data_IF_231728329379
#
_entry.id   IF_231728329379
#
_cell.length_a   1.000
_cell.length_b   1.000
_cell.length_c   1.000
_cell.angle_alpha   90.00
_cell.angle_beta   90.00
_cell.angle_gamma   90.00
#
_symmetry.space_group_name_H-M   'P 1'
#
loop_
_entity.id
_entity.type
_entity.pdbx_description
1 polymer ?
#
# COMPACT_ATOMS: atom_id res chain seq x y z
N UNK A 1 -25.79 -20.68 -14.93
CA UNK A 1 -24.40 -20.71 -14.93
C UNK A 1 -23.82 -19.07 -14.85
N UNK A 2 -22.95 -18.22 -13.78
CA UNK A 2 -22.39 -17.13 -14.08
C UNK A 2 -20.80 -17.64 -13.15
N UNK A 3 -19.95 -18.17 -13.83
CA UNK A 3 -18.70 -18.22 -12.90
C UNK A 3 -17.84 -16.79 -13.79
N UNK A 4 -17.97 -15.70 -13.47
CA UNK A 4 -16.30 -15.41 -14.11
C UNK A 4 -16.09 -14.75 -12.43
N UNK A 5 -14.90 -15.35 -12.20
CA UNK A 5 -14.05 -15.19 -11.15
C UNK A 5 -12.38 -14.67 -11.74
N UNK A 6 -13.04 -13.12 -12.27
CA UNK A 6 -12.33 -12.28 -12.29
C UNK A 6 -10.51 -12.97 -12.12
N UNK A 7 -10.17 -12.28 -13.73
CA UNK A 7 -8.37 -11.88 -13.91
C UNK A 7 -7.91 -11.93 -12.33
N UNK A 8 -6.17 -12.19 -12.82
CA UNK A 8 -5.19 -11.58 -11.97
C UNK A 8 -4.90 -10.28 -11.96
N UNK A 9 -5.89 -9.71 -10.22
CA UNK A 9 -5.68 -8.64 -9.79
C UNK A 9 -4.53 -8.81 -9.83
N UNK A 10 -3.53 -7.95 -9.65
CA UNK A 10 -2.71 -7.75 -8.97
C UNK A 10 -3.19 -6.69 -8.55
N UNK A 11 -3.76 -6.97 -7.07
CA UNK A 11 -4.44 -6.02 -6.02
C UNK A 11 -3.35 -5.75 -5.45
N UNK A 12 -2.50 -4.47 -5.55
CA UNK A 12 -1.71 -3.73 -4.70
C UNK A 12 -2.79 -3.76 -3.42
N UNK A 13 -2.33 -4.45 -2.67
CA UNK A 13 -2.76 -4.28 -1.21
C UNK A 13 -2.30 -3.44 -0.41
N UNK A 14 -3.60 -2.55 0.14
CA UNK A 14 -2.88 -0.98 1.26
C UNK A 14 -1.47 -1.66 1.73
N UNK A 15 -1.55 -2.94 1.98
CA UNK A 15 -0.17 -3.29 2.90
C UNK A 15 0.95 -3.54 1.91
N UNK A 16 0.89 -3.88 0.28
CA UNK A 16 1.96 -3.74 -0.33
C UNK A 16 2.55 -2.60 -0.87
N UNK A 17 1.56 -1.17 -0.79
CA UNK A 17 1.68 0.14 -0.80
C UNK A 17 2.83 0.45 0.24
N UNK A 18 1.87 0.56 1.44
CA UNK A 18 2.72 0.57 2.80
C UNK A 18 4.23 0.00 2.73
N UNK A 19 4.36 -1.03 2.84
CA UNK A 19 5.75 -2.20 1.89
C UNK A 19 6.95 -1.16 1.57
N UNK A 20 6.31 -0.23 0.48
CA UNK A 20 6.94 0.56 -0.76
C UNK A 20 7.33 1.90 0.31
N UNK A 21 6.27 2.68 0.98
CA UNK A 21 6.44 3.58 1.39
C UNK A 21 6.91 3.11 2.93
N UNK A 22 7.34 1.83 3.43
CA UNK A 22 8.96 1.65 4.74
C UNK A 22 10.01 1.43 4.13
N UNK A 23 9.71 1.24 2.71
CA UNK A 23 11.57 0.67 2.25
C UNK A 23 11.59 1.98 1.91
N UNK A 24 10.78 3.23 1.47
CA UNK A 24 11.71 4.47 1.34
C UNK A 24 11.87 5.28 2.73
N UNK A 25 11.33 4.96 3.35
CA UNK A 25 11.74 5.61 5.04
C UNK A 25 12.84 5.12 5.46
N UNK A 26 13.14 3.52 4.99
CA UNK A 26 14.62 2.81 5.58
C UNK A 26 15.51 3.66 4.46
N UNK A 27 15.26 4.15 3.35
CA UNK A 27 16.55 4.20 2.71
C UNK A 27 16.66 6.20 2.94
N UNK A 28 15.60 6.65 3.98
CA UNK A 28 15.67 7.95 4.34
C UNK A 28 15.01 9.20 3.13
N UNK A 29 14.28 8.71 2.34
CA UNK A 29 14.07 9.37 1.15
C UNK A 29 12.39 10.36 1.85
N UNK A 30 12.10 9.33 2.45
CA UNK A 30 11.00 10.08 3.06
C UNK A 30 11.18 9.90 5.05
N UNK A 31 10.04 11.01 5.20
CA UNK A 31 10.55 10.84 6.80
C UNK A 31 9.41 10.33 7.50
N UNK A 32 9.67 9.70 9.26
CA UNK A 32 8.62 8.93 9.37
C UNK A 32 6.94 9.56 9.49
N UNK A 33 7.03 11.03 9.71
CA UNK A 33 5.95 11.75 9.46
C UNK A 33 4.91 11.75 8.28
N UNK A 34 5.82 11.62 6.76
CA UNK A 34 5.11 11.29 5.61
C UNK A 34 4.95 10.16 5.69
N UNK A 35 5.82 9.07 6.22
CA UNK A 35 5.34 7.74 5.87
C UNK A 35 3.79 7.69 6.80
N UNK A 36 4.02 8.47 8.15
CA UNK A 36 2.10 7.72 8.86
C UNK A 36 0.88 8.22 8.17
N UNK A 37 1.04 9.47 7.14
CA UNK A 37 0.17 10.61 6.77
C UNK A 37 0.19 9.55 5.40
N UNK A 38 0.57 8.69 4.89
CA UNK A 38 0.79 7.82 3.72
C UNK A 38 0.03 6.37 4.12
N UNK A 39 0.51 5.62 5.64
CA UNK A 39 -0.63 4.81 6.15
C UNK A 39 -1.94 5.30 6.72
N UNK A 40 -2.07 6.15 7.15
CA UNK A 40 -3.45 6.53 7.04
C UNK A 40 -4.43 6.85 6.24
N UNK A 41 -3.83 7.10 5.19
CA UNK A 41 -4.74 7.08 3.86
C UNK A 41 -5.06 5.98 3.23
N UNK A 42 -4.02 5.02 3.61
CA UNK A 42 -4.21 3.70 2.84
C UNK A 42 -4.68 3.01 3.77
N UNK A 43 -5.38 3.05 5.06
CA UNK A 43 -5.53 1.63 5.83
C UNK A 43 -7.46 2.78 5.70
N UNK A 44 -7.56 3.92 5.50
CA UNK A 44 -8.75 4.79 5.68
C UNK A 44 -9.89 5.01 6.90
N UNK A 45 -8.33 5.28 7.60
CA UNK A 45 -8.10 5.56 9.71
C UNK A 45 -8.47 7.00 9.82
#
# INVERSE_FOLDING_TARGET
>A
MQINIIAENQVFSPADELRKYKELLDDGIINQEEFNIKKKELLDL
#
